data_IF_744528719230
#
_entry.id   IF_744528719230
#
_cell.length_a   1.000
_cell.length_b   1.000
_cell.length_c   1.000
_cell.angle_alpha   90.00
_cell.angle_beta   90.00
_cell.angle_gamma   90.00
#
_symmetry.space_group_name_H-M   'P 1'
#
loop_
_entity.id
_entity.type
_entity.pdbx_description
1 polymer ?
#
# COMPACT_ATOMS: atom_id res chain seq x y z
N UNK A 1 -40.52 -23.46 -25.77
CA UNK A 1 -39.48 -21.69 -25.38
C UNK A 1 -40.53 -21.09 -25.55
N UNK A 2 -39.94 -20.02 -24.37
CA UNK A 2 -41.54 -18.54 -24.42
C UNK A 2 -39.99 -17.63 -25.24
N UNK A 3 -40.67 -16.91 -26.57
CA UNK A 3 -40.28 -15.90 -26.97
C UNK A 3 -39.03 -14.45 -26.54
N UNK A 4 -37.93 -14.30 -26.29
CA UNK A 4 -37.54 -13.27 -25.84
C UNK A 4 -38.25 -11.76 -26.01
N UNK A 5 -37.89 -10.89 -24.99
CA UNK A 5 -38.96 -9.62 -25.35
C UNK A 5 -38.83 -8.95 -25.98
N UNK A 6 -37.50 -8.63 -26.40
CA UNK A 6 -36.98 -8.29 -27.93
C UNK A 6 -37.19 -9.17 -29.41
N UNK A 7 -38.08 -9.62 -29.72
CA UNK A 7 -38.36 -10.48 -30.39
C UNK A 7 -39.80 -10.30 -30.43
N UNK A 8 -40.69 -9.85 -29.49
CA UNK A 8 -42.08 -8.99 -29.37
C UNK A 8 -42.13 -7.90 -29.27
N UNK A 9 -41.25 -7.16 -29.11
CA UNK A 9 -41.16 -6.08 -30.04
C UNK A 9 -41.22 -5.65 -31.16
N UNK A 10 -40.34 -6.29 -31.76
CA UNK A 10 -39.97 -6.51 -33.28
C UNK A 10 -41.60 -6.80 -33.95
N UNK A 11 -42.09 -7.82 -33.15
CA UNK A 11 -43.36 -8.02 -34.36
C UNK A 11 -44.40 -7.53 -33.66
N UNK A 12 -44.71 -7.03 -32.55
CA UNK A 12 -46.13 -6.05 -32.25
C UNK A 12 -46.04 -4.48 -31.99
N UNK A 13 -44.74 -3.98 -32.46
CA UNK A 13 -44.47 -2.46 -32.17
C UNK A 13 -44.90 -2.03 -30.57
N UNK A 14 -45.46 -0.65 -30.48
CA UNK A 14 -45.89 -0.10 -29.18
C UNK A 14 -46.86 -0.70 -28.69
N UNK A 15 -47.29 -1.65 -29.20
CA UNK A 15 -48.84 -2.72 -29.16
C UNK A 15 -48.23 -3.84 -28.01
N UNK A 16 -46.83 -4.08 -28.38
CA UNK A 16 -46.32 -5.30 -27.11
C UNK A 16 -46.78 -4.86 -25.56
N UNK A 17 -47.75 -5.48 -25.25
CA UNK A 17 -47.94 -5.49 -23.44
C UNK A 17 -46.53 -6.24 -23.28
N UNK A 18 -45.93 -5.54 -22.58
CA UNK A 18 -44.49 -5.66 -21.76
C UNK A 18 -45.16 -6.08 -20.16
N UNK A 19 -45.65 -7.41 -19.56
CA UNK A 19 -45.71 -7.16 -18.12
C UNK A 19 -44.48 -6.63 -17.27
N UNK A 20 -45.23 -5.78 -16.57
CA UNK A 20 -44.32 -4.65 -15.93
C UNK A 20 -44.17 -5.22 -14.42
N UNK A 21 -43.82 -6.28 -14.25
CA UNK A 21 -43.19 -6.73 -13.10
C UNK A 21 -42.38 -6.26 -12.69
N UNK A 22 -42.48 -5.04 -12.32
CA UNK A 22 -41.45 -4.57 -10.95
C UNK A 22 -41.72 -5.21 -9.98
N UNK A 23 -40.76 -5.76 -9.68
CA UNK A 23 -40.53 -6.52 -8.45
C UNK A 23 -40.61 -5.30 -7.09
N UNK A 24 -41.19 -5.32 -6.48
CA UNK A 24 -41.06 -4.10 -5.33
C UNK A 24 -39.65 -3.99 -4.89
N UNK A 25 -38.70 -2.78 -4.64
CA UNK A 25 -37.38 -2.68 -4.22
C UNK A 25 -36.87 -4.00 -3.13
N UNK A 26 -36.33 -4.37 -3.40
CA UNK A 26 -35.98 -5.34 -1.91
C UNK A 26 -35.36 -4.41 -1.56
N UNK A 27 -35.76 -3.73 -0.48
CA UNK A 27 -35.33 -3.18 0.53
C UNK A 27 -34.73 -3.46 1.77
N UNK A 28 -33.14 -4.08 1.47
CA UNK A 28 -32.92 -4.96 2.42
C UNK A 28 -32.41 -3.96 3.74
N UNK A 29 -33.26 -3.77 4.91
CA UNK A 29 -33.84 -3.17 5.87
C UNK A 29 -32.49 -2.52 6.73
N UNK A 30 -31.28 -3.44 6.79
CA UNK A 30 -30.40 -3.83 6.99
C UNK A 30 -29.16 -2.98 6.39
N UNK A 31 -29.42 -2.44 5.12
CA UNK A 31 -28.28 -1.72 4.52
C UNK A 31 -28.81 -0.02 4.47
N UNK A 32 -29.69 0.74 5.71
CA UNK A 32 -29.73 1.97 5.62
C UNK A 32 -28.85 2.67 5.94
N UNK A 33 -27.29 2.82 4.75
CA UNK A 33 -26.24 3.29 5.49
C UNK A 33 -26.50 5.32 5.68
N UNK A 34 -26.83 5.15 6.70
CA UNK A 34 -26.34 6.91 7.38
C UNK A 34 -24.78 7.27 6.97
N UNK A 35 -24.73 8.49 6.47
CA UNK A 35 -23.19 9.15 5.80
C UNK A 35 -22.35 8.94 7.26
N UNK A 36 -22.93 8.77 8.37
CA UNK A 36 -22.18 8.29 10.11
C UNK A 36 -21.84 7.44 10.12
N UNK A 37 -22.47 6.26 9.45
CA UNK A 37 -22.23 5.12 9.80
C UNK A 37 -20.90 4.74 8.81
N UNK A 38 -21.21 5.07 7.68
CA UNK A 38 -20.38 5.21 6.23
C UNK A 38 -18.74 5.53 7.14
N UNK A 39 -19.17 6.63 7.31
CA UNK A 39 -17.97 7.43 7.74
C UNK A 39 -16.58 6.80 9.12
N UNK A 40 -17.89 6.24 9.93
CA UNK A 40 -17.46 5.93 11.08
C UNK A 40 -16.56 4.37 10.58
N UNK A 41 -17.18 3.48 9.58
CA UNK A 41 -16.50 2.29 9.16
C UNK A 41 -15.45 2.51 8.61
N UNK A 42 -14.86 3.62 7.75
CA UNK A 42 -13.89 4.00 6.69
C UNK A 42 -12.75 4.58 8.02
N UNK A 43 -13.09 5.26 9.33
CA UNK A 43 -12.14 5.22 10.43
C UNK A 43 -11.69 3.90 11.07
N UNK A 44 -12.52 3.13 11.10
CA UNK A 44 -11.85 1.87 11.84
C UNK A 44 -10.94 1.24 10.82
N UNK A 45 -11.20 1.50 9.66
CA UNK A 45 -10.48 0.29 8.52
C UNK A 45 -8.91 1.18 8.86
N UNK A 46 -9.33 2.31 8.61
CA UNK A 46 -7.80 3.19 8.48
C UNK A 46 -6.89 3.12 9.88
N UNK A 47 -7.44 3.09 11.25
CA UNK A 47 -7.16 2.87 12.42
C UNK A 47 -6.47 1.44 12.27
N UNK A 48 -7.47 0.31 11.74
CA UNK A 48 -6.66 -0.97 12.00
C UNK A 48 -5.23 -1.06 10.78
N UNK A 49 -5.60 -0.58 9.58
CA UNK A 49 -4.29 -0.19 8.92
C UNK A 49 -3.38 0.20 9.18
N UNK A 50 -3.47 1.24 9.78
CA UNK A 50 -2.62 1.60 10.45
C UNK A 50 -1.90 1.39 11.50
N UNK A 51 -2.74 0.94 12.65
CA UNK A 51 -2.22 -0.02 13.51
C UNK A 51 -1.17 -1.64 13.11
N UNK A 52 -1.72 -2.28 11.79
CA UNK A 52 -1.34 -3.21 11.67
C UNK A 52 0.17 -2.93 10.84
N UNK A 53 -0.07 -1.52 10.43
CA UNK A 53 1.38 -1.16 9.23
C UNK A 53 2.19 -1.03 10.68
N UNK A 54 1.76 -0.10 11.33
CA UNK A 54 2.79 0.37 13.10
C UNK A 54 3.78 -0.80 13.13
N UNK A 55 2.92 -1.98 13.64
CA UNK A 55 3.01 -3.13 14.15
C UNK A 55 3.83 -3.97 13.35
N UNK A 56 3.42 -3.88 11.87
CA UNK A 56 4.65 -4.87 11.04
C UNK A 56 5.71 -4.36 10.75
N UNK A 57 6.00 -2.81 11.16
CA UNK A 57 7.02 -2.11 10.62
C UNK A 57 8.04 -2.35 11.98
N UNK A 58 7.70 -2.05 13.03
CA UNK A 58 8.19 -2.69 14.21
C UNK A 58 8.34 -4.17 14.05
N UNK A 59 7.84 -4.87 13.76
CA UNK A 59 8.29 -6.18 14.07
C UNK A 59 9.46 -6.86 12.78
N UNK A 60 9.08 -6.16 11.41
CA UNK A 60 10.41 -6.22 10.76
C UNK A 60 11.68 -5.31 11.08
N UNK A 61 11.57 -4.26 10.91
CA UNK A 61 12.62 -3.45 11.44
C UNK A 61 13.35 -3.33 12.78
N UNK A 62 12.89 -3.63 14.03
CA UNK A 62 13.05 -3.58 15.15
C UNK A 62 13.16 -4.60 16.16
N UNK A 63 12.41 -5.58 15.28
CA UNK A 63 12.43 -7.00 16.61
C UNK A 63 13.35 -8.02 15.40
N UNK A 64 12.97 -8.56 13.78
CA UNK A 64 13.33 -9.32 13.33
C UNK A 64 14.94 -9.28 12.75
N UNK A 65 15.05 -7.78 12.01
CA UNK A 65 16.25 -7.62 11.63
C UNK A 65 17.38 -7.27 12.59
N UNK A 66 16.98 -6.46 14.18
CA UNK A 66 17.66 -6.56 14.49
C UNK A 66 18.46 -8.27 15.88
N UNK A 67 17.51 -9.11 15.24
CA UNK A 67 17.80 -10.45 16.13
C UNK A 67 18.72 -10.99 15.08
N UNK A 68 18.63 -10.91 13.46
CA UNK A 68 19.23 -11.48 12.93
C UNK A 68 21.08 -10.51 12.76
N UNK A 69 20.74 -9.53 13.23
CA UNK A 69 22.14 -7.90 13.28
C UNK A 69 22.69 -9.12 14.73
N UNK A 70 22.14 -9.81 15.99
CA UNK A 70 22.84 -10.23 16.62
C UNK A 70 23.56 -11.73 15.76
N UNK A 71 22.92 -11.99 15.39
CA UNK A 71 23.43 -13.70 14.41
C UNK A 71 24.97 -13.28 14.00
N UNK A 72 24.80 -12.36 13.13
CA UNK A 72 25.27 -11.41 12.05
C UNK A 72 26.68 -10.70 12.62
N UNK A 73 27.34 -11.07 13.87
CA UNK A 73 28.47 -10.55 14.97
C UNK A 73 28.42 -9.00 14.81
N UNK A 74 26.88 -8.18 14.91
CA UNK A 74 26.71 -7.12 15.11
C UNK A 74 26.48 -6.30 13.45
N UNK A 75 26.74 -7.08 12.93
CA UNK A 75 26.36 -6.48 11.32
C UNK A 75 25.21 -6.30 11.03
N UNK A 76 24.45 -4.86 10.71
CA UNK A 76 23.16 -4.74 10.59
C UNK A 76 22.36 -5.56 9.12
N UNK A 77 21.15 -5.79 9.26
CA UNK A 77 20.66 -6.37 7.96
C UNK A 77 20.71 -5.78 7.10
N UNK A 78 21.12 -5.73 5.78
CA UNK A 78 21.28 -4.16 4.62
C UNK A 78 19.95 -3.36 4.17
N UNK A 79 18.30 -4.01 5.12
CA UNK A 79 16.99 -3.33 4.95
C UNK A 79 17.02 -1.76 6.09
N UNK A 80 18.17 -2.16 6.82
CA UNK A 80 18.09 -1.08 8.04
C UNK A 80 19.32 0.26 7.95
N UNK A 81 20.23 0.12 6.86
CA UNK A 81 20.87 1.06 6.70
C UNK A 81 20.67 1.93 5.36
N UNK A 82 19.57 2.70 6.20
CA UNK A 82 19.07 4.02 6.05
C UNK A 82 20.16 4.55 4.60
N UNK A 83 21.58 5.00 5.11
CA UNK A 83 22.11 5.30 3.82
C UNK A 83 23.01 4.55 2.90
N UNK A 84 22.38 3.40 2.79
CA UNK A 84 23.10 1.69 1.72
C UNK A 84 24.06 1.53 2.43
N UNK A 85 24.51 0.79 1.52
CA UNK A 85 25.93 -0.35 1.82
C UNK A 85 26.27 -0.49 0.46
N UNK A 86 27.64 -0.87 0.42
CA UNK A 86 28.95 -1.21 -0.59
C UNK A 86 29.00 -2.59 -0.89
N UNK A 87 30.03 -3.76 -1.43
CA UNK A 87 30.10 -4.41 -2.10
C UNK A 87 31.65 -5.02 -0.65
N UNK A 88 31.94 -4.36 0.19
CA UNK A 88 32.37 -4.84 1.24
C UNK A 88 31.98 -5.01 2.50
N UNK A 89 30.66 -4.63 2.65
CA UNK A 89 29.47 -4.51 3.69
C UNK A 89 29.33 -6.25 3.13
N UNK A 90 29.03 -6.27 2.13
CA UNK A 90 28.26 -7.44 1.67
C UNK A 90 29.17 -8.72 1.90
N UNK A 91 30.53 -8.52 1.81
CA UNK A 91 31.22 -9.50 1.77
C UNK A 91 31.56 -9.88 3.26
N UNK A 92 31.88 -8.77 4.49
CA UNK A 92 31.69 -9.02 5.48
C UNK A 92 30.34 -9.62 6.18
N UNK A 93 29.29 -9.41 5.88
CA UNK A 93 27.87 -9.99 6.04
C UNK A 93 27.62 -11.55 5.73
N UNK A 94 28.52 -11.61 4.55
CA UNK A 94 28.32 -12.85 3.82
C UNK A 94 29.13 -13.84 4.47
N UNK A 95 30.52 -13.37 4.97
CA UNK A 95 31.23 -14.45 6.16
C UNK A 95 30.78 -14.10 7.49
N UNK A 96 30.08 -13.34 8.05
CA UNK A 96 29.52 -13.58 9.20
C UNK A 96 27.79 -14.20 9.31
N UNK A 97 27.25 -14.53 8.08
CA UNK A 97 25.80 -15.29 8.00
C UNK A 97 25.80 -16.66 7.40
N UNK A 98 25.81 -17.81 8.02
CA UNK A 98 25.63 -18.89 7.70
C UNK A 98 24.69 -19.01 6.42
N UNK A 99 23.86 -20.38 6.42
CA UNK A 99 22.89 -20.74 5.34
C UNK A 99 21.75 -20.40 5.80
N UNK A 100 21.88 -20.67 7.43
CA UNK A 100 19.92 -20.68 8.26
C UNK A 100 19.88 -19.44 8.25
N UNK A 101 20.93 -18.14 8.60
CA UNK A 101 20.82 -17.32 8.97
C UNK A 101 20.06 -16.05 7.76
N UNK A 102 20.69 -16.47 6.39
CA UNK A 102 20.36 -16.31 5.36
C UNK A 102 18.93 -16.80 4.43
N UNK A 103 18.48 -17.84 5.13
CA UNK A 103 17.37 -18.30 5.10
C UNK A 103 16.38 -17.72 5.77
N UNK A 104 16.82 -17.24 6.70
CA UNK A 104 15.87 -16.69 7.94
C UNK A 104 15.09 -15.43 7.55
N UNK A 105 16.45 -14.77 6.98
CA UNK A 105 16.28 -13.54 6.05
C UNK A 105 15.34 -13.15 4.86
N UNK A 106 15.61 -14.43 4.13
CA UNK A 106 14.80 -14.50 2.62
C UNK A 106 13.28 -14.79 2.89
N UNK A 107 13.15 -15.95 4.43
CA UNK A 107 11.72 -16.09 5.00
C UNK A 107 11.10 -14.73 5.50
N UNK A 108 11.84 -13.77 6.00
CA UNK A 108 11.48 -12.39 6.71
C UNK A 108 10.72 -12.10 5.31
N UNK A 109 11.92 -11.83 4.27
CA UNK A 109 11.45 -10.73 2.82
C UNK A 109 10.47 -11.04 2.32
N UNK A 110 9.73 -12.64 2.39
CA UNK A 110 8.83 -13.34 1.69
C UNK A 110 7.72 -12.79 2.82
N UNK A 111 7.26 -12.71 3.86
CA UNK A 111 6.69 -12.43 4.98
C UNK A 111 6.45 -11.10 5.28
N UNK A 112 7.11 -10.73 6.35
CA UNK A 112 6.81 -9.21 6.91
C UNK A 112 7.14 -8.18 5.48
N UNK A 113 8.58 -8.58 5.19
CA UNK A 113 8.94 -7.88 4.08
C UNK A 113 8.02 -7.27 3.03
N UNK A 114 7.29 -8.33 2.88
CA UNK A 114 6.20 -8.58 2.03
C UNK A 114 4.96 -7.45 2.01
N UNK A 115 4.28 -8.34 3.55
CA UNK A 115 3.48 -7.70 4.14
C UNK A 115 3.13 -6.02 4.18
N UNK A 116 4.20 -5.51 5.70
CA UNK A 116 4.69 -4.69 5.48
C UNK A 116 4.51 -3.01 4.75
N UNK A 117 5.08 -3.47 3.09
CA UNK A 117 4.64 -2.09 2.64
C UNK A 117 3.18 -2.76 1.77
N UNK A 118 2.85 -3.78 1.34
CA UNK A 118 1.47 -3.78 0.71
C UNK A 118 0.28 -2.89 2.09
N UNK A 119 0.17 -3.30 3.10
CA UNK A 119 -0.71 -2.93 4.31
C UNK A 119 -0.81 -1.74 4.42
N UNK A 120 0.19 -1.16 4.43
CA UNK A 120 1.40 0.37 4.39
C UNK A 120 0.40 1.09 2.97
N UNK A 121 1.15 0.81 1.98
CA UNK A 121 0.89 1.29 0.82
C UNK A 121 -1.24 1.42 0.65
N UNK A 122 -1.67 0.01 1.08
CA UNK A 122 -2.95 0.04 0.68
C UNK A 122 -3.92 0.84 1.58
N UNK A 123 -3.33 1.03 2.66
CA UNK A 123 -3.71 2.22 3.80
C UNK A 123 -3.74 3.56 3.88
N UNK A 124 -2.17 3.71 2.91
CA UNK A 124 -2.15 5.20 2.75
C UNK A 124 -2.84 5.72 1.47
N UNK A 125 -3.57 4.59 0.51
CA UNK A 125 -4.28 4.88 -0.80
C UNK A 125 -5.87 5.34 -0.34
N UNK A 126 -6.10 4.35 0.75
CA UNK A 126 -7.26 4.84 1.09
C UNK A 126 -7.20 6.10 2.08
N UNK A 127 -6.36 6.60 3.01
CA UNK A 127 -6.62 7.51 3.67
C UNK A 127 -6.34 8.87 2.68
N UNK A 128 -5.30 8.93 1.89
CA UNK A 128 -5.26 9.85 0.56
C UNK A 128 -6.37 10.22 0.04
N UNK A 129 -7.26 8.61 -0.58
CA UNK A 129 -8.00 8.54 -1.25
C UNK A 129 -9.87 9.41 -0.96
N UNK A 130 -9.46 9.23 0.77
CA UNK A 130 -11.20 9.89 1.63
C UNK A 130 -10.53 11.16 2.27
N UNK A 131 -9.69 11.47 2.02
CA UNK A 131 -9.08 12.96 2.13
C UNK A 131 -8.88 14.27 1.06
N UNK A 132 -7.98 13.48 0.04
CA UNK A 132 -8.44 14.58 -1.09
C UNK A 132 -9.23 14.14 -2.20
N UNK A 133 -10.42 15.48 -2.31
CA UNK A 133 -11.14 15.70 -3.03
C UNK A 133 -10.69 16.32 -4.73
N UNK A 134 -9.64 16.79 -4.93
CA UNK A 134 -8.99 16.86 -6.09
C UNK A 134 -8.13 15.62 -6.62
N UNK A 135 -9.02 15.28 -8.08
CA UNK A 135 -8.43 13.89 -8.92
C UNK A 135 -7.04 14.26 -9.00
N UNK A 136 -6.36 15.40 -9.57
CA UNK A 136 -5.19 15.58 -9.94
C UNK A 136 -3.89 14.99 -9.14
N UNK A 137 -4.09 15.86 -7.52
CA UNK A 137 -3.48 16.08 -6.34
C UNK A 137 -3.42 14.73 -5.72
N UNK A 138 -4.78 13.64 -5.71
CA UNK A 138 -4.89 12.43 -5.13
C UNK A 138 -3.80 11.22 -5.99
N UNK A 139 -4.00 11.70 -7.41
CA UNK A 139 -3.06 10.90 -7.77
C UNK A 139 -1.46 11.21 -7.72
N UNK A 140 -1.37 12.53 -7.37
CA UNK A 140 0.18 12.71 -7.24
C UNK A 140 0.40 12.09 -6.36
N UNK A 141 -0.58 12.19 -5.35
CA UNK A 141 -0.12 12.14 -3.68
C UNK A 141 -0.26 10.12 -3.63
N UNK A 142 -1.28 9.60 -4.42
CA UNK A 142 -1.19 8.18 -4.51
C UNK A 142 0.33 7.43 -5.11
N UNK A 143 0.83 8.41 -6.08
CA UNK A 143 2.20 7.78 -6.68
C UNK A 143 2.96 7.26 -5.57
N UNK A 144 3.51 8.28 -4.74
CA UNK A 144 4.39 8.15 -3.79
C UNK A 144 4.82 6.73 -3.22
N UNK A 145 3.35 6.58 -2.71
CA UNK A 145 3.05 5.04 -1.43
C UNK A 145 2.80 4.09 -2.62
N UNK A 146 2.65 4.17 -3.84
CA UNK A 146 2.47 3.13 -5.41
C UNK A 146 3.98 2.47 -5.46
N UNK A 147 4.80 3.77 -5.53
CA UNK A 147 6.35 3.86 -6.00
C UNK A 147 7.07 3.11 -5.21
N UNK A 148 6.77 3.35 -3.73
CA UNK A 148 7.31 2.98 -2.48
C UNK A 148 7.12 1.47 -2.21
N UNK A 149 5.96 0.85 -2.52
CA UNK A 149 6.05 -0.63 -2.44
C UNK A 149 6.25 -1.44 -3.89
N UNK A 150 6.41 -1.01 -4.65
CA UNK A 150 7.24 -1.49 -5.81
C UNK A 150 8.51 -2.01 -5.18
N UNK A 151 9.50 -0.19 -4.99
CA UNK A 151 10.77 -0.21 -4.60
C UNK A 151 11.18 -1.31 -3.54
N UNK A 152 10.32 -1.48 -2.37
CA UNK A 152 10.24 -2.27 -1.61
C UNK A 152 10.62 -3.97 -1.73
N UNK A 153 9.48 -3.95 -2.26
CA UNK A 153 9.70 -5.69 -2.91
C UNK A 153 10.21 -5.97 -3.66
N UNK A 154 11.17 -5.42 -4.90
CA UNK A 154 12.32 -4.96 -5.48
C UNK A 154 13.25 -5.15 -4.79
N UNK A 155 13.46 -4.34 -3.40
CA UNK A 155 14.25 -4.12 -2.37
C UNK A 155 14.68 -5.64 -2.05
N UNK A 156 13.36 -6.20 -1.41
CA UNK A 156 13.84 -7.52 -0.63
C UNK A 156 14.35 -8.74 -1.32
N UNK A 157 14.19 -8.25 -2.75
CA UNK A 157 14.81 -9.56 -3.99
C UNK A 157 16.04 -9.20 -4.13
N UNK A 158 16.51 -7.60 -4.29
CA UNK A 158 17.96 -7.59 -4.75
C UNK A 158 19.02 -7.69 -3.64
N UNK A 159 18.14 -7.91 -2.45
CA UNK A 159 19.40 -7.45 -1.11
C UNK A 159 19.20 -8.95 -0.96
N UNK A 160 18.33 -9.80 -1.20
CA UNK A 160 18.44 -11.78 -1.36
C UNK A 160 19.36 -11.99 -2.15
N UNK A 161 19.51 -11.42 -3.32
CA UNK A 161 20.49 -11.69 -4.64
C UNK A 161 21.42 -11.21 -4.63
N UNK A 162 21.69 -10.01 -4.08
CA UNK A 162 23.24 -9.79 -3.67
C UNK A 162 23.86 -10.56 -2.30
N UNK A 163 23.34 -11.26 -1.44
CA UNK A 163 23.81 -12.14 -0.55
C UNK A 163 23.61 -13.58 -0.73
N UNK A 164 23.45 -13.83 -1.86
CA UNK A 164 23.32 -15.18 -2.41
C UNK A 164 24.43 -15.72 -2.93
N UNK A 165 25.42 -15.04 -3.51
CA UNK A 165 26.98 -15.18 -3.98
C UNK A 165 27.61 -15.20 -3.10
N UNK A 166 28.36 -16.01 -3.01
CA UNK A 166 29.85 -15.86 -2.13
C UNK A 166 30.80 -14.42 -2.53
N UNK A 167 30.71 -14.26 -3.93
CA UNK A 167 31.43 -13.04 -4.58
C UNK A 167 30.12 -12.21 -4.67
N UNK A 168 30.57 -10.74 -3.96
CA UNK A 168 29.51 -9.47 -3.91
C UNK A 168 29.68 -9.02 -6.00
N UNK A 169 28.70 -9.34 -6.16
CA UNK A 169 28.74 -8.49 -8.08
C UNK A 169 28.39 -7.35 -7.19
N UNK A 170 29.18 -5.92 -8.08
CA UNK A 170 29.52 -4.55 -7.88
C UNK A 170 27.81 -4.22 -8.07
N UNK A 171 27.03 -4.62 -9.14
CA UNK A 171 25.69 -4.36 -9.91
C UNK A 171 24.59 -4.54 -9.18
N UNK A 172 24.85 -6.00 -8.73
CA UNK A 172 23.54 -6.02 -7.84
C UNK A 172 23.82 -5.58 -6.57
N UNK A 173 25.03 -5.52 -5.92
CA UNK A 173 25.18 -4.64 -4.14
C UNK A 173 24.40 -3.42 -4.58
N UNK A 174 25.25 -2.40 -5.76
CA UNK A 174 24.77 -1.25 -5.97
C UNK A 174 22.90 -0.73 -6.18
N UNK A 175 22.59 -1.96 -6.99
CA UNK A 175 21.11 -1.80 -7.46
C UNK A 175 20.63 -2.51 -5.69
N UNK A 176 20.79 -3.21 -4.98
CA UNK A 176 20.11 -3.69 -3.50
C UNK A 176 20.11 -2.44 -2.88
N UNK A 177 21.50 -1.73 -2.39
CA UNK A 177 21.77 -0.70 -2.01
C UNK A 177 20.95 0.96 -2.50
N UNK A 178 20.73 0.85 -3.70
CA UNK A 178 20.12 2.14 -3.98
C UNK A 178 18.55 1.83 -3.99
N UNK A 179 17.98 0.52 -4.02
CA UNK A 179 16.80 0.53 -3.17
C UNK A 179 16.14 0.56 -2.43
N UNK A 180 16.91 0.14 -1.36
CA UNK A 180 17.24 0.20 0.08
C UNK A 180 16.80 1.65 0.47
N UNK A 181 18.41 2.77 -0.03
CA UNK A 181 17.83 3.92 0.73
C UNK A 181 16.47 4.86 -0.44
N UNK A 182 16.43 4.32 -1.37
CA UNK A 182 14.99 4.85 -2.19
C UNK A 182 13.57 4.68 -1.68
N UNK A 183 13.56 3.15 -0.49
CA UNK A 183 12.51 2.55 -0.29
C UNK A 183 12.04 3.60 1.39
N UNK A 184 13.55 3.87 2.17
CA UNK A 184 13.68 4.96 3.12
C UNK A 184 12.59 6.18 2.94
N UNK A 185 13.48 6.90 1.54
CA UNK A 185 13.03 7.96 1.26
C UNK A 185 11.28 7.69 0.48
N UNK A 186 11.27 7.11 -0.06
CA UNK A 186 9.66 6.82 -0.32
C UNK A 186 9.14 6.56 0.78
N UNK A 187 8.84 5.89 2.10
CA UNK A 187 8.60 5.47 2.86
C UNK A 187 8.33 6.82 3.95
N UNK A 188 9.31 8.16 3.86
CA UNK A 188 9.13 9.29 4.47
C UNK A 188 8.07 10.41 3.84
N UNK A 189 8.65 10.30 2.35
CA UNK A 189 8.23 10.72 1.50
C UNK A 189 6.18 10.66 1.68
N UNK A 190 5.77 9.23 1.88
CA UNK A 190 4.77 8.48 1.92
C UNK A 190 4.26 9.33 3.23
N UNK A 191 4.83 9.20 4.66
CA UNK A 191 4.06 9.56 5.46
C UNK A 191 3.71 11.24 5.23
N UNK A 192 4.60 11.96 4.99
CA UNK A 192 4.56 13.48 4.01
C UNK A 192 3.04 13.33 3.44
N UNK A 193 3.20 12.71 2.59
CA UNK A 193 1.89 12.95 1.94
C UNK A 193 0.60 12.11 2.50
N UNK A 194 0.74 11.39 3.12
CA UNK A 194 -0.56 10.94 4.00
C UNK A 194 -0.85 12.55 5.20
N UNK A 195 0.34 13.29 5.69
CA UNK A 195 -0.42 14.02 6.68
C UNK A 195 -0.50 14.85 5.75
N UNK A 196 -0.19 15.65 4.83
CA UNK A 196 -0.60 16.65 3.61
C UNK A 196 -1.99 16.70 3.69
N UNK A 197 -2.19 15.05 3.30
CA UNK A 197 -3.86 15.00 2.81
C UNK A 197 -4.56 14.86 3.66
N UNK A 198 -4.00 14.61 5.17
CA UNK A 198 -4.94 14.68 6.37
C UNK A 198 -5.46 16.20 6.66
N UNK A 199 -4.52 17.42 6.32
CA UNK A 199 -4.58 18.43 6.21
C UNK A 199 -5.41 19.19 5.50
N UNK A 200 -5.58 18.57 4.58
CA UNK A 200 -6.01 19.71 3.28
C UNK A 200 -7.45 18.87 3.48
N UNK A 201 -8.05 17.82 3.81
CA UNK A 201 -9.37 17.32 4.39
C UNK A 201 -9.92 18.50 5.29
N UNK A 202 -9.01 19.28 6.31
CA UNK A 202 -9.74 20.11 7.30
C UNK A 202 -9.95 21.46 7.13
N UNK A 203 -9.77 21.74 5.27
CA UNK A 203 -9.65 23.45 5.37
C UNK A 203 -10.96 22.91 4.48
N UNK A 204 -11.88 23.33 5.23
CA UNK A 204 -13.36 24.30 4.07
C UNK A 204 -13.21 25.02 3.30
N UNK A 205 -13.52 24.59 1.91
CA UNK A 205 -13.67 25.66 0.86
C UNK A 205 -14.07 26.61 1.10
N UNK A 206 -13.81 27.75 1.89
CA UNK A 206 -14.21 28.96 1.95
C UNK A 206 -13.95 29.91 0.75
N UNK A 207 -15.24 29.55 0.05
CA UNK A 207 -15.35 30.14 -1.74
C UNK A 207 -16.89 30.14 -2.63
N UNK A 208 -17.80 30.21 -1.79
CA UNK A 208 -18.75 31.01 -2.92
C UNK A 208 -19.91 31.75 -1.79
N UNK A 209 -19.77 32.59 -1.97
CA UNK A 209 -20.60 34.08 -1.07
C UNK A 209 -21.92 33.65 -2.42
N UNK A 210 -23.08 33.39 -1.86
CA UNK A 210 -24.49 33.77 -1.91
C UNK A 210 -24.59 34.58 -3.19
N UNK A 211 -25.00 34.92 -4.12
CA UNK A 211 -25.34 35.74 -4.60
C UNK A 211 -26.91 35.82 -4.52
N UNK A 212 -26.67 37.78 -4.29
CA UNK A 212 -28.11 38.46 -3.38
C UNK A 212 -28.97 38.46 -4.83
N UNK A 213 -29.67 37.64 -4.43
CA UNK A 213 -31.19 37.75 -5.45
C UNK A 213 -31.97 38.95 -4.90
N UNK A 214 -31.60 39.65 -5.86
CA UNK A 214 -32.75 41.24 -5.90
C UNK A 214 -33.82 41.11 -7.12
#
# INVERSE_FOLDING_TARGET
MAKTPAQRIKKHGSKAAVPQHSLPPVINPTTSRSPQAAQNNTNLILIAGVVASLFLFWYFHLLTLQQLTQLSGGLAMPDSLVGGFDTSYVGQLNAAMDGDARGQLNYIHKTAGTLFPLIFGFTWLLLIGTSVARKSLRWALWAVPLVFVVVRLWGNVAIDAALASETADAGQVALASGLTVAGWVLFVLSLLAGAAAVFLRKTPFLGKKPAKIG
#
